data_IF_308627436291
#
_entry.id   IF_308627436291
#
_cell.length_a   1.000
_cell.length_b   1.000
_cell.length_c   1.000
_cell.angle_alpha   90.00
_cell.angle_beta   90.00
_cell.angle_gamma   90.00
#
_symmetry.space_group_name_H-M   'P 1'
#
loop_
_entity.id
_entity.type
_entity.pdbx_description
1 polymer ?
#
# COMPACT_ATOMS: atom_id res chain seq x y z
N UNK A 1 -12.26 -3.30 5.90
CA UNK A 1 -11.20 -2.62 6.11
C UNK A 1 -11.13 -1.37 6.93
N UNK A 2 -10.58 -1.21 7.95
CA UNK A 2 -10.32 -0.41 8.75
C UNK A 2 -9.80 1.51 8.05
N UNK A 3 -10.73 2.37 8.64
CA UNK A 3 -10.37 3.70 8.11
C UNK A 3 -8.62 3.98 8.50
N UNK A 4 -8.12 3.41 9.77
CA UNK A 4 -6.83 3.66 9.95
C UNK A 4 -5.48 3.07 8.59
N UNK A 5 -6.22 1.45 8.62
CA UNK A 5 -5.50 1.02 7.53
C UNK A 5 -5.52 1.57 6.12
N UNK A 6 -6.77 2.35 5.50
CA UNK A 6 -6.41 2.72 4.74
C UNK A 6 -5.75 4.16 4.65
N UNK A 7 -5.40 4.95 5.93
CA UNK A 7 -5.22 5.97 6.09
C UNK A 7 -3.40 5.73 5.95
N UNK A 8 -3.09 4.64 6.62
CA UNK A 8 -1.92 4.23 6.67
C UNK A 8 -0.88 4.01 5.41
N UNK A 9 -2.13 2.99 4.74
CA UNK A 9 -1.91 3.37 3.31
C UNK A 9 -1.07 4.35 2.24
N UNK A 10 -2.12 5.50 2.63
CA UNK A 10 -2.16 6.78 1.75
C UNK A 10 -0.67 7.43 2.67
N UNK A 11 -0.51 7.03 3.37
CA UNK A 11 0.65 8.05 4.12
C UNK A 11 2.22 6.66 3.75
N UNK A 12 2.06 5.90 3.49
CA UNK A 12 2.99 5.10 3.02
C UNK A 12 3.16 5.67 1.68
N UNK A 13 2.38 5.32 0.39
CA UNK A 13 2.69 5.93 -0.70
C UNK A 13 3.09 7.40 -0.58
N UNK A 14 2.46 8.11 0.24
CA UNK A 14 3.46 9.71 -0.04
C UNK A 14 4.86 10.19 0.58
N UNK A 15 4.97 8.91 1.69
CA UNK A 15 6.33 8.66 2.14
C UNK A 15 7.28 7.98 0.72
N UNK A 16 6.46 7.00 -0.56
CA UNK A 16 7.12 6.73 -1.06
C UNK A 16 7.72 8.01 -1.98
N UNK A 17 6.37 8.43 -2.35
CA UNK A 17 6.72 9.34 -3.45
C UNK A 17 8.33 10.75 -2.69
N UNK A 18 7.99 11.13 -1.36
CA UNK A 18 8.97 11.94 -0.67
C UNK A 18 10.26 11.34 -0.62
N UNK A 19 10.55 9.91 -0.69
CA UNK A 19 11.46 9.23 -0.80
C UNK A 19 12.16 9.88 -1.97
N UNK A 20 11.54 9.43 -3.24
CA UNK A 20 11.76 9.63 -4.59
C UNK A 20 12.22 10.98 -5.02
N UNK A 21 11.50 12.13 -4.50
CA UNK A 21 11.97 13.34 -5.15
C UNK A 21 13.19 13.73 -3.87
N UNK A 22 13.48 12.79 -2.98
CA UNK A 22 14.91 13.33 -2.35
C UNK A 22 15.88 12.69 -2.56
N UNK A 23 15.84 11.82 -3.52
CA UNK A 23 16.79 10.60 -3.81
C UNK A 23 17.45 9.47 -3.25
N UNK A 24 16.55 9.51 -2.22
CA UNK A 24 17.33 8.90 -1.01
C UNK A 24 17.65 6.99 -1.56
N UNK A 25 18.92 6.80 -1.07
CA UNK A 25 19.68 5.60 -1.24
C UNK A 25 18.44 4.61 -1.57
N UNK A 26 17.10 4.15 -1.05
CA UNK A 26 16.16 3.44 -1.01
C UNK A 26 15.57 3.62 -2.55
N UNK A 27 15.46 4.87 -2.72
CA UNK A 27 14.71 4.98 -4.15
C UNK A 27 15.27 4.81 -5.34
N UNK A 28 16.78 5.56 -5.02
CA UNK A 28 17.98 5.90 -6.19
C UNK A 28 17.82 4.57 -6.86
N UNK A 29 17.98 4.33 -8.35
CA UNK A 29 17.53 3.59 -9.74
C UNK A 29 16.22 3.34 -9.65
N UNK A 30 15.70 3.86 -9.36
CA UNK A 30 14.37 2.94 -9.64
C UNK A 30 13.36 2.25 -8.21
N UNK A 31 13.93 1.70 -7.01
CA UNK A 31 13.61 1.24 -6.05
C UNK A 31 12.16 1.94 -5.48
N UNK A 32 11.91 2.57 -5.92
CA UNK A 32 10.71 3.33 -5.18
C UNK A 32 9.35 3.00 -5.84
N UNK A 33 9.96 2.56 -6.74
CA UNK A 33 8.89 1.79 -8.36
C UNK A 33 8.25 0.63 -7.73
N UNK A 34 9.27 -0.31 -7.04
CA UNK A 34 9.11 -1.77 -7.06
C UNK A 34 8.78 -1.41 -5.28
N UNK A 35 8.80 -0.78 -5.03
CA UNK A 35 7.94 -0.86 -3.31
C UNK A 35 6.57 0.12 -3.47
N UNK A 36 6.37 0.78 -4.83
CA UNK A 36 5.15 1.38 -4.98
C UNK A 36 4.30 -0.03 -5.38
N UNK A 37 4.61 -0.93 -6.44
CA UNK A 37 4.30 -1.80 -7.30
C UNK A 37 4.28 -2.94 -5.94
N UNK A 38 4.70 -3.49 -4.99
CA UNK A 38 4.35 -3.92 -4.01
C UNK A 38 3.54 -3.66 -2.70
N UNK A 39 3.27 -2.59 -2.29
CA UNK A 39 2.56 -1.62 -1.75
C UNK A 39 1.05 -1.65 -2.10
N UNK A 40 0.71 -1.63 -3.14
CA UNK A 40 -0.28 -1.45 -4.57
C UNK A 40 -0.68 -3.34 -4.42
N UNK A 41 -0.08 -4.01 -4.38
CA UNK A 41 -0.62 -5.38 -4.64
C UNK A 41 -1.51 -5.79 -3.36
N UNK A 42 -0.31 -5.69 -2.05
CA UNK A 42 -0.52 -6.03 -0.52
C UNK A 42 -1.66 -4.89 -0.17
N UNK A 43 -2.12 -3.60 -0.49
CA UNK A 43 -3.32 -3.53 -0.40
C UNK A 43 -4.03 -4.02 -1.05
N UNK A 44 -4.52 -4.19 -2.46
CA UNK A 44 -5.16 -4.74 -3.39
C UNK A 44 -5.94 -6.20 -2.56
N UNK A 45 -4.52 -7.28 -2.19
CA UNK A 45 -4.95 -8.63 -1.70
C UNK A 45 -5.57 -8.23 -0.11
N UNK A 46 -4.77 -7.37 0.38
CA UNK A 46 -5.51 -6.89 1.78
C UNK A 46 -7.31 -6.53 1.77
N UNK A 47 -7.46 -5.88 0.83
CA UNK A 47 -8.85 -5.29 0.39
C UNK A 47 -9.61 -6.83 0.25
N UNK A 48 -9.23 -7.76 -0.95
CA UNK A 48 -9.81 -8.54 -1.12
C UNK A 48 -10.64 -9.84 -0.49
N UNK A 49 -9.49 -10.09 0.85
CA UNK A 49 -9.82 -10.88 2.11
C UNK A 49 -10.80 -10.14 2.91
N UNK A 50 -10.45 -8.86 3.16
CA UNK A 50 -11.84 -8.49 3.86
C UNK A 50 -12.89 -7.93 3.53
N UNK A 51 -13.24 -7.98 1.90
CA UNK A 51 -14.43 -8.34 1.17
C UNK A 51 -14.97 -9.64 1.74
N UNK A 52 -14.30 -10.30 1.04
CA UNK A 52 -14.46 -12.22 1.38
C UNK A 52 -14.80 -12.32 2.89
N UNK A 53 -14.07 -11.81 3.86
CA UNK A 53 -14.74 -12.08 5.31
C UNK A 53 -15.88 -11.45 5.73
N UNK A 54 -16.63 -10.45 4.80
CA UNK A 54 -17.63 -9.92 4.97
C UNK A 54 -18.43 -10.65 4.77
N UNK A 55 -18.36 -11.57 3.20
CA UNK A 55 -19.28 -12.41 2.94
C UNK A 55 -19.92 -13.50 3.59
N UNK A 56 -18.98 -14.26 3.69
CA UNK A 56 -18.78 -15.35 4.64
C UNK A 56 -19.55 -14.98 5.89
N UNK A 57 -19.42 -14.06 6.45
CA UNK A 57 -20.75 -13.74 8.19
C UNK A 57 -21.76 -13.70 7.78
N UNK A 58 -22.60 -13.39 6.37
CA UNK A 58 -23.64 -13.07 5.90
C UNK A 58 -24.62 -14.32 5.28
N UNK A 59 -23.52 -15.36 5.09
CA UNK A 59 -23.87 -16.39 4.76
C UNK A 59 -23.94 -17.54 6.11
#
# INVERSE_FOLDING_TARGET
>A
MSKTTQGIFLVAVLLLVLAAMFETPLAAGGGAVLMMVGLIYAYVVAKREAERAGEDSAA
#
